data_IF_020868310258
#
_entry.id   IF_020868310258
#
_cell.length_a   1.000
_cell.length_b   1.000
_cell.length_c   1.000
_cell.angle_alpha   90.00
_cell.angle_beta   90.00
_cell.angle_gamma   90.00
#
_symmetry.space_group_name_H-M   'P 1'
#
loop_
_entity.id
_entity.type
_entity.pdbx_description
1 polymer ?
#
# COMPACT_ATOMS: atom_id res chain seq x y z
N UNK A 1 -21.49 7.58 2.97
CA UNK A 1 -20.24 8.73 2.46
C UNK A 1 -18.72 7.73 3.30
N UNK A 2 -17.73 7.20 3.22
CA UNK A 2 -16.40 7.05 3.71
C UNK A 2 -15.22 7.63 3.02
N UNK A 3 -14.50 8.37 4.19
CA UNK A 3 -13.12 9.09 3.58
C UNK A 3 -11.92 7.45 3.00
N UNK A 4 -11.44 8.14 1.98
CA UNK A 4 -10.19 7.64 1.17
C UNK A 4 -9.00 8.11 2.03
N UNK A 5 -8.69 7.62 2.83
CA UNK A 5 -7.62 7.97 3.59
C UNK A 5 -5.99 8.89 2.29
N UNK A 6 -5.99 7.94 1.57
CA UNK A 6 -4.39 8.56 0.24
C UNK A 6 -5.33 9.85 -0.41
N UNK A 7 -6.34 9.68 -0.85
CA UNK A 7 -7.20 10.70 -1.89
C UNK A 7 -7.82 11.90 -0.85
N UNK A 8 -8.01 11.82 0.21
CA UNK A 8 -8.71 12.74 1.22
C UNK A 8 -9.84 13.04 0.55
N UNK A 9 -10.74 12.48 0.43
CA UNK A 9 -11.92 12.75 -0.65
C UNK A 9 -13.20 11.44 0.29
N UNK A 10 -14.18 11.89 0.29
CA UNK A 10 -15.26 11.39 0.99
C UNK A 10 -15.80 10.63 -0.23
N UNK A 11 -16.28 9.47 -0.30
CA UNK A 11 -16.78 8.44 -1.63
C UNK A 11 -17.92 7.38 -0.91
N UNK A 12 -18.76 6.97 -1.46
CA UNK A 12 -19.72 6.64 -1.12
C UNK A 12 -19.05 4.77 -0.87
N UNK A 13 -20.23 4.52 0.32
CA UNK A 13 -19.27 3.60 1.25
C UNK A 13 -18.79 2.28 0.66
N UNK A 14 -19.71 1.95 -0.23
CA UNK A 14 -19.57 0.87 -1.45
C UNK A 14 -18.45 0.73 -2.18
N UNK A 15 -17.97 1.85 -2.22
CA UNK A 15 -16.40 1.91 -3.42
C UNK A 15 -15.32 2.22 -2.56
N UNK A 16 -15.80 2.17 -1.49
CA UNK A 16 -14.10 2.45 -0.22
C UNK A 16 -14.55 1.27 0.78
N UNK A 17 -13.30 0.22 0.93
CA UNK A 17 -13.11 -0.40 1.78
C UNK A 17 -12.08 -0.36 2.64
N UNK A 18 -12.10 -0.94 4.11
CA UNK A 18 -11.56 -1.62 5.16
C UNK A 18 -10.05 -2.50 4.36
N UNK A 19 -9.34 -2.07 3.74
CA UNK A 19 -8.32 -2.75 3.53
C UNK A 19 -7.24 -3.74 4.63
N UNK A 20 -6.93 -4.86 4.97
CA UNK A 20 -6.02 -5.14 5.64
C UNK A 20 -4.51 -5.08 5.02
N UNK A 21 -3.68 -4.22 5.75
CA UNK A 21 -2.34 -4.52 5.58
C UNK A 21 -1.67 -5.58 5.09
N UNK A 22 -1.64 -6.33 6.15
CA UNK A 22 -1.59 -7.73 6.31
C UNK A 22 -2.40 -8.48 6.14
N UNK A 23 -2.64 -8.86 5.54
CA UNK A 23 -3.78 -9.47 4.38
C UNK A 23 -4.18 -10.40 5.49
N UNK A 24 -5.51 -10.71 5.33
CA UNK A 24 -6.51 -11.80 6.90
C UNK A 24 -6.57 -13.27 6.21
N UNK A 25 -5.80 -13.84 4.90
CA UNK A 25 -5.26 -15.12 4.40
C UNK A 25 -3.85 -15.39 5.08
N UNK A 26 -3.38 -14.47 5.63
CA UNK A 26 -1.89 -14.55 6.20
C UNK A 26 -2.19 -14.70 7.41
N UNK A 27 -2.98 -14.86 8.10
CA UNK A 27 -3.50 -15.09 10.13
C UNK A 27 -2.12 -15.73 10.68
N UNK A 28 -2.11 -16.98 9.56
CA UNK A 28 -1.05 -17.76 10.58
C UNK A 28 -0.05 -17.78 10.77
N UNK A 29 0.34 -16.47 9.89
CA UNK A 29 1.86 -16.37 9.60
C UNK A 29 2.18 -14.81 10.67
N UNK A 30 1.14 -14.46 10.69
CA UNK A 30 1.09 -12.97 11.50
C UNK A 30 2.15 -13.08 12.80
N UNK A 31 2.24 -13.66 13.53
CA UNK A 31 3.03 -14.33 14.61
C UNK A 31 4.50 -13.95 14.80
N UNK A 32 4.85 -14.74 13.14
CA UNK A 32 6.24 -14.60 12.83
C UNK A 32 6.52 -13.58 11.66
N UNK A 33 6.09 -12.94 11.01
CA UNK A 33 6.42 -12.04 10.23
C UNK A 33 5.83 -10.75 10.80
N UNK A 34 4.73 -10.06 11.59
CA UNK A 34 4.09 -9.09 11.80
C UNK A 34 4.17 -8.62 13.41
N UNK A 35 4.35 -9.68 14.41
CA UNK A 35 3.81 -9.76 15.70
C UNK A 35 2.39 -8.96 15.69
N UNK A 36 1.02 -9.25 15.47
CA UNK A 36 0.10 -8.52 15.68
C UNK A 36 -0.53 -9.68 16.57
N UNK A 37 -1.35 -9.28 17.64
CA UNK A 37 -1.89 -10.29 18.39
C UNK A 37 -3.89 -10.81 17.31
N UNK A 38 -4.43 -9.68 16.87
CA UNK A 38 -5.16 -9.54 16.10
C UNK A 38 -5.15 -8.89 14.77
N UNK A 39 -5.37 -9.91 13.79
CA UNK A 39 -5.54 -9.91 12.69
C UNK A 39 -6.40 -8.61 12.10
N UNK A 40 -7.27 -8.08 12.76
CA UNK A 40 -8.71 -7.63 12.70
C UNK A 40 -8.09 -5.86 13.64
N UNK A 41 -6.89 -6.02 13.94
CA UNK A 41 -6.34 -4.50 14.60
C UNK A 41 -6.84 -3.80 13.72
N UNK A 42 -7.68 -2.70 14.07
CA UNK A 42 -7.67 -1.42 12.98
C UNK A 42 -6.69 -0.53 12.89
N UNK A 43 -5.29 -1.07 13.06
CA UNK A 43 -3.83 -0.59 13.13
C UNK A 43 -3.18 -1.63 11.72
N UNK A 44 -3.73 -2.43 11.20
CA UNK A 44 -3.57 -3.36 10.43
C UNK A 44 -4.79 -2.94 9.57
N UNK A 45 -5.37 -2.11 9.31
CA UNK A 45 -6.42 -1.53 8.35
C UNK A 45 -6.08 -0.04 7.80
N UNK A 46 -6.50 0.06 6.11
CA UNK A 46 -6.39 1.58 5.51
C UNK A 46 -7.93 1.36 5.16
N UNK A 47 -8.34 3.03 5.09
CA UNK A 47 -9.88 3.13 4.58
C UNK A 47 -9.16 3.46 2.97
N UNK A 48 -9.29 2.68 2.14
CA UNK A 48 -8.92 2.90 0.25
C UNK A 48 -10.01 2.86 -0.50
N UNK A 49 -9.70 3.61 -1.69
CA UNK A 49 -10.74 3.07 -2.62
C UNK A 49 -10.68 2.31 -3.59
N UNK A 50 -11.55 1.64 -3.93
CA UNK A 50 -11.55 0.10 -4.50
C UNK A 50 -10.33 0.32 -5.65
N UNK A 51 -10.10 0.98 -6.52
CA UNK A 51 -9.16 0.59 -7.52
C UNK A 51 -7.70 0.82 -6.70
N UNK A 52 -7.47 1.51 -5.45
CA UNK A 52 -6.11 1.49 -5.23
C UNK A 52 -6.15 0.27 -4.09
N UNK A 53 -6.80 -0.30 -3.06
CA UNK A 53 -6.86 -0.98 -2.41
C UNK A 53 -6.61 -2.63 -3.98
N UNK A 54 -6.83 -2.99 -4.71
CA UNK A 54 -6.59 -3.48 -6.00
C UNK A 54 -5.10 -3.00 -6.41
N UNK A 55 -4.77 -1.99 -6.79
CA UNK A 55 -2.98 -2.04 -6.91
C UNK A 55 -2.29 -2.07 -5.54
N UNK A 56 -2.76 -2.12 -4.50
CA UNK A 56 -2.21 -2.62 -3.14
C UNK A 56 -2.42 -3.81 -3.19
N UNK A 57 -2.98 -4.11 -3.30
CA UNK A 57 -3.22 -6.22 -3.41
C UNK A 57 -2.67 -6.48 -3.93
N UNK A 58 -2.25 -6.21 -5.48
CA UNK A 58 -1.61 -6.05 -6.35
C UNK A 58 -0.15 -5.99 -6.85
N UNK A 59 0.21 -5.38 -5.46
CA UNK A 59 1.82 -4.81 -5.15
C UNK A 59 1.79 -4.05 -6.21
N UNK A 60 1.76 -3.36 -7.19
CA UNK A 60 1.33 -1.92 -7.88
C UNK A 60 1.97 -1.00 -6.82
N UNK A 61 1.44 -1.08 -6.05
CA UNK A 61 1.98 0.52 -4.81
C UNK A 61 2.01 -0.39 -3.83
N UNK A 62 2.54 0.89 -2.48
CA UNK A 62 2.98 0.07 -1.16
C UNK A 62 2.61 1.91 -1.01
N UNK A 63 2.64 2.03 0.58
CA UNK A 63 2.34 3.40 1.61
C UNK A 63 3.93 2.92 2.44
N UNK A 64 5.23 3.89 2.36
CA UNK A 64 6.00 3.94 2.88
C UNK A 64 5.76 4.72 3.87
N UNK A 65 6.29 4.49 4.93
CA UNK A 65 6.87 5.30 6.29
C UNK A 65 7.98 6.03 6.93
N UNK A 66 8.13 6.97 6.71
CA UNK A 66 9.52 7.67 7.44
C UNK A 66 9.81 7.76 8.95
N UNK A 67 10.87 8.05 9.01
CA UNK A 67 11.31 7.97 10.30
C UNK A 67 10.39 9.07 11.13
N UNK A 68 9.50 9.65 10.50
CA UNK A 68 8.98 11.21 11.20
C UNK A 68 7.41 10.96 10.96
N UNK A 69 6.90 9.48 10.91
CA UNK A 69 5.75 8.73 10.73
C UNK A 69 4.81 9.73 9.93
N UNK A 70 5.76 10.01 8.16
CA UNK A 70 4.92 10.48 7.50
C UNK A 70 4.53 9.14 6.70
N UNK A 71 3.13 8.67 6.43
CA UNK A 71 2.55 7.52 5.65
C UNK A 71 2.52 7.85 4.35
N UNK A 72 3.26 7.16 3.13
CA UNK A 72 2.91 8.58 1.74
C UNK A 72 2.94 7.09 0.73
N UNK A 73 2.01 7.34 -0.11
CA UNK A 73 1.50 5.77 -1.12
C UNK A 73 2.78 6.28 -2.33
N UNK A 74 3.63 5.32 -2.52
CA UNK A 74 5.02 4.95 -3.42
C UNK A 74 4.14 3.80 -4.39
N UNK A 75 4.26 4.49 -5.60
CA UNK A 75 4.21 3.94 -7.26
C UNK A 75 5.25 2.96 -7.29
N UNK A 76 5.28 1.69 -7.25
CA UNK A 76 6.48 0.81 -7.75
C UNK A 76 6.12 0.27 -8.89
N UNK A 77 4.32 0.07 -9.68
CA UNK A 77 4.68 -0.40 -11.15
C UNK A 77 4.24 1.02 -12.00
N UNK A 78 5.49 1.21 -12.78
CA UNK A 78 5.44 2.65 -13.55
C UNK A 78 4.32 2.41 -14.57
N UNK A 79 3.64 1.19 -15.07
CA UNK A 79 3.25 1.14 -16.51
C UNK A 79 1.71 1.50 -16.31
N UNK A 80 1.40 1.42 -14.87
CA UNK A 80 -0.11 2.12 -14.23
C UNK A 80 -0.29 3.32 -14.09
N UNK A 81 0.72 4.23 -14.32
CA UNK A 81 1.09 5.58 -13.63
C UNK A 81 -0.08 6.38 -14.65
N UNK A 82 -0.13 6.01 -16.00
CA UNK A 82 -1.35 6.93 -16.56
C UNK A 82 -3.10 6.22 -16.58
N UNK A 83 -3.14 4.82 -16.51
CA UNK A 83 -4.78 4.51 -15.90
C UNK A 83 -5.22 5.47 -15.14
N UNK A 84 -6.10 5.54 -15.31
CA UNK A 84 -7.84 6.56 -14.41
C UNK A 84 -7.59 5.32 -13.81
N UNK A 85 -7.73 5.84 -12.48
CA UNK A 85 -8.60 4.83 -11.50
C UNK A 85 -9.67 4.19 -11.39
N UNK A 86 -11.12 5.36 -12.10
CA UNK A 86 -12.24 4.53 -12.60
C UNK A 86 -11.83 3.40 -13.53
N UNK A 87 -10.81 3.21 -13.75
CA UNK A 87 -10.81 1.77 -15.02
C UNK A 87 -10.75 0.54 -14.42
N UNK A 88 -10.24 0.55 -13.20
CA UNK A 88 -10.36 -0.64 -12.11
C UNK A 88 -12.20 -0.63 -11.56
N UNK A 89 -12.43 0.03 -12.26
CA UNK A 89 -14.19 -0.15 -11.31
C UNK A 89 -15.09 -1.15 -12.18
N UNK A 90 -15.65 -1.83 -11.32
CA UNK A 90 -16.66 -2.72 -11.64
C UNK A 90 -17.87 -2.04 -12.16
N UNK A 91 -18.77 -2.55 -13.21
CA UNK A 91 -19.95 -1.85 -13.63
C UNK A 91 -20.66 -0.69 -12.33
N UNK A 92 -21.17 -1.64 -11.33
CA UNK A 92 -21.65 -1.77 -10.07
C UNK A 92 -21.08 -0.03 -9.34
N UNK A 93 -19.69 -0.38 -8.77
CA UNK A 93 -19.05 0.67 -8.44
C UNK A 93 -19.02 2.03 -9.46
N UNK A 94 -18.73 1.67 -10.67
CA UNK A 94 -19.14 2.80 -11.38
C UNK A 94 -20.63 3.14 -11.07
N UNK A 95 -21.56 2.76 -11.00
CA UNK A 95 -22.63 3.04 -10.87
C UNK A 95 -23.23 4.21 -9.55
N UNK A 96 -22.26 3.60 -8.87
CA UNK A 96 -22.51 3.76 -7.33
C UNK A 96 -22.21 5.82 -7.22
N UNK A 97 -20.86 5.80 -7.99
CA UNK A 97 -20.16 6.86 -8.18
C UNK A 97 -21.08 7.94 -8.93
N UNK A 98 -22.53 7.30 -9.86
CA UNK A 98 -23.34 7.93 -10.13
C UNK A 98 -22.72 8.59 -11.68
N UNK A 99 -21.78 7.63 -12.14
CA UNK A 99 -20.95 8.30 -13.21
C UNK A 99 -21.57 7.52 -14.73
N UNK A 100 -22.76 6.88 -14.99
CA UNK A 100 -23.45 6.85 -15.57
C UNK A 100 -24.06 7.93 -16.38
N UNK A 101 -24.36 9.01 -15.96
CA UNK A 101 -24.69 10.35 -16.02
C UNK A 101 -23.58 11.48 -16.71
N UNK A 102 -22.55 10.90 -16.69
CA UNK A 102 -21.36 11.38 -17.34
C UNK A 102 -21.49 11.84 -18.78
N UNK A 103 -20.88 13.35 -19.42
CA UNK A 103 -20.49 13.53 -20.74
C UNK A 103 -19.92 12.46 -21.66
N UNK A 104 -20.63 12.11 -22.72
CA UNK A 104 -20.11 11.04 -23.68
C UNK A 104 -18.75 11.04 -23.72
N UNK A 105 -17.77 12.57 -23.86
CA UNK A 105 -16.87 12.57 -24.13
C UNK A 105 -15.29 13.15 -22.78
N UNK A 106 -16.43 12.71 -21.60
CA UNK A 106 -15.84 12.93 -20.33
C UNK A 106 -13.83 12.83 -20.46
N UNK A 107 -13.88 11.52 -21.04
CA UNK A 107 -12.31 11.32 -21.11
C UNK A 107 -11.27 12.15 -21.74
N UNK A 108 -11.73 12.87 -22.67
CA UNK A 108 -10.59 13.81 -23.20
C UNK A 108 -10.92 15.19 -22.95
N UNK A 109 -11.82 15.46 -21.56
CA UNK A 109 -11.62 16.59 -21.16
C UNK A 109 -10.73 17.20 -20.26
N UNK A 110 -10.03 18.42 -20.60
CA UNK A 110 -9.32 19.16 -20.17
C UNK A 110 -9.58 19.89 -18.89
N UNK A 111 -11.07 19.96 -18.82
CA UNK A 111 -11.14 20.20 -17.27
C UNK A 111 -11.52 19.29 -16.37
N UNK A 112 -11.49 19.49 -14.77
CA UNK A 112 -11.98 18.06 -13.77
C UNK A 112 -13.17 17.90 -14.44
N UNK A 113 -13.55 16.24 -13.77
CA UNK A 113 -15.37 16.15 -14.05
C UNK A 113 -15.08 15.44 -13.11
N UNK A 114 -16.11 15.85 -11.94
CA UNK A 114 -16.51 15.39 -10.73
C UNK A 114 -17.57 14.08 -10.74
N UNK A 115 -17.37 13.40 -10.07
CA UNK A 115 -18.33 12.35 -10.00
C UNK A 115 -19.26 12.90 -8.85
N UNK A 116 -20.48 12.34 -9.62
CA UNK A 116 -22.24 13.20 -9.41
C UNK A 116 -22.24 12.74 -7.64
N UNK A 117 -21.96 11.53 -7.54
CA UNK A 117 -22.34 10.81 -6.30
C UNK A 117 -20.82 11.39 -5.26
N UNK A 118 -19.72 12.08 -5.21
CA UNK A 118 -18.95 12.11 -5.06
C UNK A 118 -18.02 13.31 -5.85
N UNK A 119 -18.54 14.65 -5.14
CA UNK A 119 -18.38 15.93 -5.96
C UNK A 119 -16.91 16.56 -5.83
N UNK A 120 -16.15 15.71 -4.79
CA UNK A 120 -14.80 16.15 -4.58
C UNK A 120 -13.66 15.06 -5.37
N UNK A 121 -14.12 14.03 -6.25
CA UNK A 121 -13.48 12.90 -6.90
C UNK A 121 -13.94 13.60 -8.37
N UNK A 122 -12.26 13.98 -8.58
CA UNK A 122 -12.36 13.69 -10.11
C UNK A 122 -11.65 12.60 -11.17
N UNK A 123 -12.50 11.99 -11.68
CA UNK A 123 -12.67 10.78 -12.38
C UNK A 123 -11.76 10.67 -12.94
N UNK A 124 -10.86 11.61 -13.73
CA UNK A 124 -9.96 12.23 -14.56
C UNK A 124 -8.62 11.60 -13.14
N UNK A 125 -8.67 10.95 -12.71
CA UNK A 125 -7.54 11.07 -11.58
C UNK A 125 -6.88 9.55 -12.14
N UNK A 126 -5.24 10.05 -12.08
CA UNK A 126 -4.83 8.91 -12.89
C UNK A 126 -4.04 8.03 -11.29
N UNK A 127 -3.64 7.12 -11.37
CA UNK A 127 -2.93 6.19 -10.21
C UNK A 127 -1.36 7.36 -10.47
N UNK A 128 -0.93 7.77 -11.13
CA UNK A 128 0.45 8.58 -11.18
C UNK A 128 0.32 9.99 -10.41
N UNK A 129 -0.97 10.35 -10.28
CA UNK A 129 -1.51 11.51 -9.62
C UNK A 129 -1.39 11.32 -8.21
N UNK A 130 -1.09 9.83 -7.30
CA UNK A 130 -1.09 9.03 -6.13
C UNK A 130 0.14 9.46 -5.60
N UNK A 131 1.21 9.06 -6.56
CA UNK A 131 2.47 8.81 -5.97
C UNK A 131 3.20 10.57 -5.22
N UNK A 132 3.56 10.13 -4.33
CA UNK A 132 3.87 11.01 -3.21
C UNK A 132 3.15 11.28 -1.93
N UNK A 133 1.32 11.16 -2.45
CA UNK A 133 0.08 11.60 -1.41
C UNK A 133 0.40 10.59 -0.52
N UNK A 134 0.31 11.62 0.61
CA UNK A 134 0.64 11.55 2.29
C UNK A 134 -1.11 10.94 2.55
N UNK A 135 -0.92 9.68 3.57
CA UNK A 135 -2.20 9.66 4.02
C UNK A 135 -3.02 10.54 4.90
N UNK A 136 -4.28 10.62 4.66
CA UNK A 136 -5.35 11.51 5.51
C UNK A 136 -5.76 10.47 6.67
N UNK A 137 -5.38 10.83 8.09
CA UNK A 137 -5.90 10.60 8.73
C UNK A 137 -7.37 11.63 9.84
N UNK A 138 -8.16 11.11 9.92
CA UNK A 138 -9.14 11.85 11.09
C UNK A 138 -8.55 12.46 12.08
N UNK A 139 -9.12 14.09 12.01
CA UNK A 139 -8.79 15.08 12.62
C UNK A 139 -8.84 14.40 14.36
N UNK A 140 -7.80 14.52 14.91
CA UNK A 140 -7.95 14.11 16.52
C UNK A 140 -7.30 12.35 16.79
N UNK A 141 -7.58 11.59 15.15
CA UNK A 141 -6.98 10.59 15.61
C UNK A 141 -5.52 10.03 15.78
N UNK A 142 -5.44 9.50 16.89
CA UNK A 142 -3.60 9.00 17.37
C UNK A 142 -3.37 7.71 16.97
N UNK A 143 -4.51 6.47 16.14
CA UNK A 143 -4.23 5.62 15.15
C UNK A 143 -3.53 5.25 13.99
N UNK A 144 -2.77 5.12 14.16
CA UNK A 144 -1.65 4.62 12.99
C UNK A 144 -1.72 3.17 12.46
N UNK A 145 -1.28 3.02 11.14
CA UNK A 145 -1.35 2.01 11.11
C UNK A 145 0.32 1.31 11.45
N UNK A 146 0.46 -0.16 11.81
CA UNK A 146 1.17 -0.57 11.86
C UNK A 146 2.68 -0.50 10.77
N UNK A 147 3.66 0.16 11.15
CA UNK A 147 5.04 0.22 10.40
C UNK A 147 5.38 -1.17 9.53
N UNK A 148 5.90 -2.18 10.45
CA UNK A 148 5.95 -3.43 10.47
C UNK A 148 4.99 -4.11 9.54
N UNK A 149 3.69 -3.65 9.37
CA UNK A 149 2.70 -4.49 8.31
C UNK A 149 2.90 -4.18 7.06
N UNK A 150 3.40 -2.49 6.83
CA UNK A 150 3.56 -1.81 5.93
C UNK A 150 5.02 -1.77 5.29
N UNK A 151 5.96 -2.15 5.70
CA UNK A 151 7.31 -2.86 6.00
C UNK A 151 7.35 -3.71 4.96
N UNK A 152 6.68 -4.97 5.43
CA UNK A 152 6.82 -5.86 4.81
C UNK A 152 5.91 -6.18 3.31
N UNK A 153 4.77 -5.29 3.36
CA UNK A 153 3.70 -4.99 2.10
C UNK A 153 4.91 -4.58 1.07
N UNK A 154 5.58 -3.73 1.79
CA UNK A 154 6.54 -3.06 0.31
C UNK A 154 7.48 -3.57 0.22
N UNK A 155 7.82 -4.13 0.67
CA UNK A 155 9.24 -5.31 0.54
C UNK A 155 8.94 -6.05 -0.72
N UNK A 156 7.69 -6.98 -0.17
CA UNK A 156 7.02 -7.83 -1.43
C UNK A 156 7.37 -6.70 -2.72
N UNK A 157 6.28 -5.28 -2.85
CA UNK A 157 6.35 -4.74 -3.54
C UNK A 157 7.47 -4.37 -4.29
N UNK A 158 8.35 -3.88 -3.50
CA UNK A 158 10.05 -4.00 -3.76
C UNK A 158 10.77 -5.20 -4.60
N UNK A 159 10.61 -6.31 -4.18
CA UNK A 159 11.00 -7.41 -4.44
C UNK A 159 10.40 -7.52 -6.44
N UNK A 160 9.08 -7.76 -6.52
CA UNK A 160 8.25 -7.67 -7.88
C UNK A 160 8.83 -6.04 -8.56
N UNK A 161 9.08 -5.13 -8.15
CA UNK A 161 9.53 -3.85 -8.83
C UNK A 161 10.73 -3.99 -9.76
N UNK A 162 11.93 -4.69 -8.86
CA UNK A 162 13.18 -5.07 -8.88
C UNK A 162 12.67 -5.34 -10.21
N UNK A 163 12.41 -7.04 -9.72
CA UNK A 163 12.49 -8.23 -11.28
C UNK A 163 11.42 -7.90 -12.45
N UNK A 164 10.65 -6.90 -12.02
CA UNK A 164 10.13 -6.01 -13.24
C UNK A 164 11.04 -5.16 -13.67
N UNK A 165 12.25 -4.63 -13.40
CA UNK A 165 12.69 -3.56 -13.84
C UNK A 165 12.14 -2.36 -13.31
N UNK A 166 11.20 -2.07 -12.78
CA UNK A 166 10.67 -0.53 -12.56
C UNK A 166 11.62 0.45 -11.26
N UNK A 167 11.97 -0.29 -10.53
CA UNK A 167 12.97 0.27 -9.64
C UNK A 167 14.66 -0.26 -9.56
N UNK A 168 15.35 0.38 -9.16
CA UNK A 168 16.79 0.20 -9.15
C UNK A 168 17.10 -1.08 -8.06
N UNK A 169 17.74 -1.83 -8.40
CA UNK A 169 18.18 -3.07 -7.45
C UNK A 169 18.45 -2.61 -5.57
N UNK A 170 19.17 -1.33 -5.88
CA UNK A 170 19.47 -0.83 -4.46
C UNK A 170 18.63 -0.07 -3.86
N UNK A 171 17.34 0.89 -4.45
CA UNK A 171 16.34 0.97 -4.18
C UNK A 171 15.96 0.74 -2.41
N UNK A 172 15.90 1.60 -1.55
CA UNK A 172 15.21 1.05 -0.21
C UNK A 172 14.88 1.98 0.54
N UNK A 173 13.70 1.82 1.64
CA UNK A 173 13.05 2.42 2.19
C UNK A 173 13.50 2.13 3.88
N UNK A 174 12.99 2.95 4.82
CA UNK A 174 13.41 3.36 6.30
C UNK A 174 12.56 1.70 6.72
N UNK A 175 13.50 0.86 7.67
CA UNK A 175 13.35 -0.53 8.15
C UNK A 175 12.63 -0.46 9.40
N UNK A 176 11.35 -1.04 9.35
CA UNK A 176 10.53 -0.92 10.35
C UNK A 176 9.68 -2.68 10.89
N UNK A 177 10.98 -3.65 10.11
CA UNK A 177 10.43 -4.92 10.34
C UNK A 177 9.95 -5.14 12.00
N UNK A 178 11.25 -4.63 12.20
CA UNK A 178 11.27 -5.23 14.19
C UNK A 178 10.39 -4.00 15.00
N UNK A 179 9.27 -3.17 14.52
CA UNK A 179 9.08 -2.50 15.44
C UNK A 179 8.22 -3.19 16.32
N UNK A 180 8.06 -2.92 17.22
CA UNK A 180 7.53 -3.50 18.74
C UNK A 180 8.00 -4.99 19.44
N UNK A 181 9.22 -5.46 18.41
CA UNK A 181 9.14 -6.29 18.75
C UNK A 181 10.24 -6.68 20.43
N UNK A 182 9.74 -7.35 21.38
CA UNK A 182 10.61 -7.41 22.30
C UNK A 182 12.09 -7.64 22.25
N UNK A 183 13.07 -7.02 22.70
CA UNK A 183 14.72 -7.44 22.53
C UNK A 183 15.37 -8.70 22.03
N UNK A 184 14.52 -9.38 23.32
CA UNK A 184 14.79 -11.11 23.22
C UNK A 184 14.62 -11.51 21.68
N UNK A 185 13.30 -11.25 21.19
CA UNK A 185 13.26 -11.48 19.84
C UNK A 185 14.03 -10.66 18.66
N UNK A 186 14.33 -9.52 19.08
CA UNK A 186 15.35 -8.64 18.00
C UNK A 186 16.93 -9.40 17.93
N UNK A 187 17.12 -9.88 19.22
CA UNK A 187 18.74 -10.57 19.32
C UNK A 187 18.24 -11.37 18.44
N UNK A 188 17.33 -12.57 18.58
CA UNK A 188 16.79 -14.11 18.11
C UNK A 188 17.51 -13.53 16.29
N UNK A 189 16.48 -12.59 15.77
CA UNK A 189 16.32 -12.15 14.30
C UNK A 189 17.71 -11.30 14.22
N UNK A 190 18.65 -10.93 14.89
CA UNK A 190 20.37 -10.32 14.67
C UNK A 190 21.07 -11.68 14.36
N UNK A 191 20.85 -12.36 15.18
CA UNK A 191 21.91 -14.05 15.46
C UNK A 191 21.66 -15.07 14.36
N UNK A 192 20.22 -14.63 13.84
CA UNK A 192 19.69 -15.52 13.04
C UNK A 192 20.29 -15.40 11.46
N UNK A 193 20.56 -14.17 11.49
CA UNK A 193 20.62 -13.44 9.65
C UNK A 193 22.20 -13.43 9.71
N UNK A 194 22.80 -13.49 11.31
CA UNK A 194 24.34 -13.36 11.11
C UNK A 194 24.80 -15.62 10.47
N UNK A 195 23.65 -15.57 11.01
CA UNK A 195 24.21 -17.42 10.66
C UNK A 195 24.24 -17.91 9.11
N UNK A 196 23.18 -17.29 8.74
CA UNK A 196 22.92 -16.85 6.71
C UNK A 196 24.08 -16.81 6.26
N UNK A 197 24.77 -15.59 6.83
CA UNK A 197 25.90 -15.12 6.18
C UNK A 197 27.29 -15.71 6.41
N UNK A 198 27.11 -16.21 7.56
CA UNK A 198 28.34 -16.97 7.46
C UNK A 198 28.75 -18.18 6.75
N UNK A 199 27.41 -18.75 6.13
CA UNK A 199 27.28 -20.20 5.63
C UNK A 199 27.78 -20.20 4.02
N UNK A 200 27.82 -18.66 3.40
CA UNK A 200 28.47 -18.29 2.19
C UNK A 200 29.71 -18.30 2.18
N UNK A 201 30.29 -17.75 3.26
CA UNK A 201 32.07 -17.54 3.32
C UNK A 201 32.97 -18.89 3.28
N UNK A 202 32.42 -19.95 3.72
CA UNK A 202 32.83 -20.99 4.11
C UNK A 202 33.17 -22.37 2.82
N UNK A 203 32.55 -22.29 1.94
CA UNK A 203 32.54 -22.60 0.35
C UNK A 203 33.69 -22.94 -0.53
N UNK A 204 34.23 -21.85 -0.41
CA UNK A 204 35.24 -21.22 -1.30
C UNK A 204 36.43 -21.13 -1.01
N UNK A 205 36.78 -21.91 -0.13
CA UNK A 205 38.62 -22.28 0.64
C UNK A 205 39.10 -23.64 0.70
N UNK A 206 38.75 -24.72 0.18
CA UNK A 206 39.54 -25.77 -0.45
C UNK A 206 39.10 -26.47 -1.85
N UNK A 207 40.03 -25.89 -2.85
CA UNK A 207 40.29 -26.56 -3.63
C UNK A 207 42.14 -25.93 -4.14
N UNK A 208 42.81 -26.45 -3.56
CA UNK A 208 44.26 -26.71 -4.07
C UNK A 208 44.59 -28.29 -4.30
#
# INVERSE_FOLDING_TARGET
MLLCMVMNVALPSSVVIASHIFRREHDHLKGHFVQIADIDDVSNGLLLFKPIESAFDDLDISFLVDKRDQFTLKMFNSDIKAHLLVDRLTQQQWDELGCGSLPTHWRTSTSPIYAPNAPQFNVLTTFGKLDGKTLRFPSGSTLRPFRRCLYHQAQFARTRAITQGWVPDEYNFDDFSSEGFALEEKMKLLFSSNLSTSEVRHSDSMQH
#
